data_IF_135284456233
#
_entry.id   IF_135284456233
#
_cell.length_a   1.000
_cell.length_b   1.000
_cell.length_c   1.000
_cell.angle_alpha   90.00
_cell.angle_beta   90.00
_cell.angle_gamma   90.00
#
_symmetry.space_group_name_H-M   'P 1'
#
loop_
_entity.id
_entity.type
_entity.pdbx_description
1 polymer ?
#
# COMPACT_ATOMS: atom_id res chain seq x y z
N UNK A 1 -10.76 -10.30 -10.33
CA UNK A 1 -9.95 -11.44 -9.96
C UNK A 1 -9.64 -11.10 -8.57
N UNK A 2 -9.35 -12.31 -7.58
CA UNK A 2 -9.43 -12.09 -6.28
C UNK A 2 -7.96 -12.71 -5.88
N UNK A 3 -6.67 -12.35 -7.24
CA UNK A 3 -5.31 -13.25 -6.60
C UNK A 3 -4.76 -12.25 -8.02
N UNK A 4 -4.15 -11.47 -7.77
CA UNK A 4 -2.69 -11.19 -8.60
C UNK A 4 -1.73 -11.73 -8.50
N UNK A 5 -0.81 -12.36 -9.18
CA UNK A 5 0.45 -13.16 -9.09
C UNK A 5 1.49 -13.71 -10.13
N UNK A 6 2.55 -13.87 -9.60
CA UNK A 6 3.74 -14.05 -10.50
C UNK A 6 4.54 -12.99 -11.38
N UNK A 7 4.11 -11.79 -10.97
CA UNK A 7 4.39 -10.12 -11.61
C UNK A 7 6.65 -10.91 -11.24
N UNK A 8 7.23 -9.92 -12.24
CA UNK A 8 8.38 -10.02 -11.98
C UNK A 8 9.14 -9.06 -13.25
N UNK A 9 9.76 -8.26 -13.16
CA UNK A 9 10.65 -6.67 -13.91
C UNK A 9 9.82 -6.43 -14.39
N UNK A 10 8.60 -6.09 -13.99
CA UNK A 10 7.48 -5.41 -14.51
C UNK A 10 6.89 -4.40 -13.87
N UNK A 11 6.08 -3.35 -14.38
CA UNK A 11 4.92 -2.59 -13.89
C UNK A 11 3.71 -2.90 -14.05
N UNK A 12 3.15 -2.61 -13.26
CA UNK A 12 1.67 -3.68 -13.19
C UNK A 12 0.28 -2.45 -12.83
N UNK A 13 -0.50 -2.39 -13.42
CA UNK A 13 -1.78 -1.85 -12.91
C UNK A 13 -2.89 -2.21 -13.18
N UNK A 14 -3.59 -2.23 -12.15
CA UNK A 14 -5.27 -2.81 -11.71
C UNK A 14 -5.97 -1.70 -11.45
N UNK A 15 -7.61 -1.69 -11.92
CA UNK A 15 -8.14 -0.43 -11.97
C UNK A 15 -9.74 -0.89 -11.23
N UNK A 16 -10.57 -0.22 -10.92
CA UNK A 16 -12.21 -0.80 -10.81
C UNK A 16 -12.70 -1.86 -11.77
N UNK A 17 -13.73 -3.23 -11.43
CA UNK A 17 -13.59 -3.97 -11.90
C UNK A 17 -12.73 -5.01 -12.36
N UNK A 18 -11.18 -4.94 -12.36
CA UNK A 18 -10.40 -5.75 -12.72
C UNK A 18 -10.01 -6.73 -11.60
N UNK A 19 -10.41 -6.09 -10.48
CA UNK A 19 -10.18 -6.96 -9.35
C UNK A 19 -11.08 -6.90 -7.94
N UNK A 20 -11.22 -8.06 -7.40
CA UNK A 20 -12.40 -7.78 -6.03
C UNK A 20 -12.19 -7.06 -4.81
N UNK A 21 -12.96 -6.48 -4.01
CA UNK A 21 -12.73 -6.05 -2.98
C UNK A 21 -11.64 -7.02 -1.78
N UNK A 22 -12.01 -7.94 -1.87
CA UNK A 22 -10.66 -8.99 -0.77
C UNK A 22 -9.76 -9.05 -2.35
N UNK A 23 -8.98 -8.98 -1.80
CA UNK A 23 -7.61 -9.49 -2.91
C UNK A 23 -6.52 -9.84 -1.77
N UNK A 24 -5.76 -10.87 -2.85
CA UNK A 24 -4.62 -11.72 -2.50
C UNK A 24 -3.41 -11.02 -3.59
N UNK A 25 -2.15 -11.01 -3.08
CA UNK A 25 -0.81 -10.28 -3.94
C UNK A 25 0.19 -11.57 -3.74
N UNK A 26 0.59 -11.98 -4.54
CA UNK A 26 1.37 -13.00 -4.03
C UNK A 26 2.91 -13.11 -5.09
N UNK A 27 4.12 -13.54 -4.90
CA UNK A 27 5.06 -13.75 -5.73
C UNK A 27 5.48 -12.67 -6.41
N UNK A 28 5.37 -11.36 -5.91
CA UNK A 28 5.49 -10.36 -6.97
C UNK A 28 7.56 -10.26 -6.77
N UNK A 29 7.70 -9.77 -7.61
CA UNK A 29 9.30 -9.55 -7.76
C UNK A 29 10.03 -8.32 -8.62
N UNK A 30 11.08 -7.44 -7.91
CA UNK A 30 11.53 -7.01 -8.86
C UNK A 30 10.51 -5.78 -9.57
N UNK A 31 8.96 -5.59 -8.95
CA UNK A 31 8.00 -5.00 -9.82
C UNK A 31 7.50 -3.54 -9.22
N UNK A 32 7.01 -2.29 -9.96
CA UNK A 32 6.24 -1.57 -9.24
C UNK A 32 4.49 -1.80 -9.91
N UNK A 33 3.41 -2.19 -8.87
CA UNK A 33 2.86 -2.86 -8.82
C UNK A 33 1.68 -1.22 -8.56
N UNK A 34 0.22 -0.88 -9.20
CA UNK A 34 -0.74 0.16 -8.29
C UNK A 34 -1.70 -0.91 -8.74
N UNK A 35 -2.45 -0.73 -7.65
CA UNK A 35 -3.80 -1.31 -6.92
C UNK A 35 -4.50 -0.29 -6.77
N UNK A 36 -5.22 0.98 -6.84
CA UNK A 36 -5.46 2.10 -6.69
C UNK A 36 -6.84 2.27 -6.53
N UNK A 37 -7.59 0.99 -5.80
CA UNK A 37 -8.74 0.88 -5.88
C UNK A 37 -9.96 0.94 -4.40
N UNK A 38 -10.68 1.12 -4.17
CA UNK A 38 -11.03 0.47 -2.70
C UNK A 38 -11.20 -1.26 -2.57
N UNK A 39 -10.61 -1.05 -1.70
CA UNK A 39 -10.44 -2.44 -0.98
C UNK A 39 -11.45 -2.73 0.48
N UNK A 40 -11.74 -4.32 0.63
CA UNK A 40 -12.23 -4.48 1.96
C UNK A 40 -10.84 -5.45 2.86
N UNK A 41 -10.38 -6.14 2.27
CA UNK A 41 -9.18 -6.56 3.03
C UNK A 41 -7.93 -6.92 1.91
N UNK A 42 -6.73 -7.14 2.35
CA UNK A 42 -5.75 -7.06 1.87
C UNK A 42 -4.66 -8.42 2.36
N UNK A 43 -4.36 -9.37 1.44
CA UNK A 43 -3.42 -10.22 1.86
C UNK A 43 -1.98 -10.26 0.62
N UNK A 44 -0.67 -9.59 1.82
CA UNK A 44 0.44 -9.12 0.50
C UNK A 44 1.54 -10.47 0.85
N UNK A 45 1.81 -11.37 0.22
CA UNK A 45 2.59 -12.68 0.04
C UNK A 45 4.05 -12.64 -1.07
N UNK A 46 4.99 -13.41 -0.30
CA UNK A 46 6.00 -13.34 -0.81
C UNK A 46 6.56 -12.43 -2.02
N UNK A 47 6.37 -11.08 -1.64
CA UNK A 47 7.03 -10.10 -2.36
C UNK A 47 8.54 -9.19 -1.86
N UNK A 48 8.80 -9.46 -3.21
CA UNK A 48 10.65 -8.80 -3.26
C UNK A 48 10.97 -7.97 -3.54
N UNK A 49 11.66 -6.86 -3.41
CA UNK A 49 12.59 -5.90 -4.25
C UNK A 49 11.63 -4.76 -4.62
N UNK A 50 10.25 -5.04 -4.19
CA UNK A 50 9.29 -4.20 -5.21
C UNK A 50 8.38 -2.70 -4.60
N UNK A 51 7.36 -1.72 -5.33
CA UNK A 51 6.82 -1.07 -4.82
C UNK A 51 5.81 -1.36 -4.86
N UNK A 52 4.82 -1.46 -4.34
CA UNK A 52 3.69 -1.75 -4.12
C UNK A 52 2.74 -0.71 -3.62
N UNK A 53 1.65 -0.09 -4.27
CA UNK A 53 0.89 1.00 -3.88
C UNK A 53 -0.30 0.46 -4.22
N UNK A 54 -1.40 0.70 -3.18
CA UNK A 54 -2.55 0.18 -2.70
C UNK A 54 -3.59 1.47 -2.30
N UNK A 55 -4.76 1.32 -3.04
CA UNK A 55 -5.83 1.57 -2.28
C UNK A 55 -6.20 1.55 -1.01
N UNK A 56 -6.91 2.20 -0.17
CA UNK A 56 -7.50 2.04 0.84
C UNK A 56 -8.37 0.89 0.98
N UNK A 57 -8.08 0.00 1.94
CA UNK A 57 -8.33 -1.35 3.00
C UNK A 57 -9.23 -0.92 3.60
N UNK A 58 -10.68 -1.50 3.46
CA UNK A 58 -11.67 -0.76 4.52
C UNK A 58 -11.31 -1.35 6.35
N UNK A 59 -10.83 -2.82 5.78
CA UNK A 59 -10.39 -3.52 7.36
C UNK A 59 -9.06 -3.57 7.33
N UNK A 60 -8.61 -4.57 7.08
CA UNK A 60 -7.20 -5.42 7.36
C UNK A 60 -6.30 -5.78 6.13
N UNK A 61 -5.16 -5.09 6.75
CA UNK A 61 -4.00 -5.67 5.43
C UNK A 61 -3.46 -6.57 6.24
N UNK A 62 -2.49 -7.87 5.48
CA UNK A 62 -1.63 -8.46 6.11
C UNK A 62 -0.57 -9.01 5.31
N UNK A 63 0.53 -8.75 5.69
CA UNK A 63 1.97 -9.04 5.02
C UNK A 63 3.04 -9.81 5.80
N UNK A 64 2.94 -11.19 4.65
CA UNK A 64 3.79 -12.35 4.97
C UNK A 64 4.92 -12.36 3.98
N UNK A 65 6.07 -12.51 4.72
CA UNK A 65 7.27 -13.45 3.84
C UNK A 65 7.91 -11.89 3.11
N UNK A 66 7.49 -10.96 3.63
CA UNK A 66 8.03 -9.79 2.49
C UNK A 66 9.47 -9.35 2.51
N UNK A 67 9.81 -8.84 1.42
CA UNK A 67 11.76 -8.62 2.07
C UNK A 67 12.45 -7.20 0.73
N UNK A 68 12.74 -6.63 1.55
CA UNK A 68 13.06 -5.28 0.70
C UNK A 68 12.02 -4.42 -0.22
N UNK A 69 10.78 -4.60 0.13
CA UNK A 69 9.72 -4.32 -0.05
C UNK A 69 9.39 -2.59 0.16
N UNK A 70 8.94 -1.79 -0.42
CA UNK A 70 8.15 -0.39 -0.57
C UNK A 70 6.37 -1.03 -0.74
N UNK A 71 5.86 -0.34 0.09
CA UNK A 71 4.07 -0.60 0.60
C UNK A 71 3.81 1.09 0.76
N UNK A 72 2.48 1.44 -0.01
CA UNK A 72 1.71 2.57 -0.01
C UNK A 72 0.21 1.95 0.02
N UNK A 73 -0.17 1.80 1.87
CA UNK A 73 -1.23 1.98 2.12
C UNK A 73 -1.96 2.58 3.15
N UNK A 74 -3.42 2.39 3.39
CA UNK A 74 -4.12 2.79 4.35
C UNK A 74 -5.18 1.92 4.59
N UNK A 75 -5.73 1.50 5.86
CA UNK A 75 -6.10 0.38 6.59
C UNK A 75 -6.99 0.89 7.98
N UNK A 76 -7.71 -0.03 8.92
CA UNK A 76 -8.26 -0.03 10.41
C UNK A 76 -6.82 -0.76 10.80
N UNK A 77 -6.83 -1.95 10.60
CA UNK A 77 -5.69 -3.03 10.62
C UNK A 77 -4.43 -3.28 10.03
N UNK A 78 -3.58 -4.02 10.36
CA UNK A 78 -2.15 -4.08 9.91
C UNK A 78 -1.58 -5.38 10.59
N UNK A 79 -1.31 -6.43 10.00
CA UNK A 79 -0.38 -7.09 10.65
C UNK A 79 0.81 -7.76 9.53
N UNK A 80 1.97 -8.17 10.47
CA UNK A 80 3.27 -7.80 9.56
C UNK A 80 3.75 -9.65 10.06
N UNK A 81 4.13 -10.32 9.48
CA UNK A 81 4.74 -11.49 9.58
C UNK A 81 5.71 -12.19 8.75
N UNK A 82 7.08 -12.30 9.76
CA UNK A 82 7.92 -13.05 8.74
C UNK A 82 8.90 -12.05 7.96
N UNK A 83 8.69 -10.79 8.02
CA UNK A 83 9.22 -9.50 7.00
C UNK A 83 10.52 -9.24 7.30
N UNK A 84 11.36 -9.09 6.32
CA UNK A 84 12.51 -8.19 6.47
C UNK A 84 12.38 -6.90 5.48
N UNK A 85 13.55 -5.88 6.02
CA UNK A 85 13.96 -4.10 5.47
C UNK A 85 12.60 -3.44 4.66
N UNK A 86 11.32 -3.50 5.49
CA UNK A 86 10.72 -2.59 4.59
C UNK A 86 9.89 -1.36 5.05
N UNK A 87 9.65 -0.57 3.70
CA UNK A 87 9.14 0.87 3.80
C UNK A 87 7.70 0.61 4.20
N UNK A 88 6.62 1.13 4.87
CA UNK A 88 5.72 1.13 4.89
C UNK A 88 5.14 3.01 4.61
N UNK A 89 4.28 3.20 4.15
CA UNK A 89 4.16 4.62 4.19
C UNK A 89 2.24 4.37 4.42
N UNK A 90 1.88 4.51 5.50
CA UNK A 90 0.75 3.90 6.38
C UNK A 90 0.08 5.12 6.63
N UNK A 91 -1.56 4.98 6.42
CA UNK A 91 -2.12 5.45 7.23
C UNK A 91 -3.17 4.14 8.32
N UNK A 92 -2.45 3.72 9.44
CA UNK A 92 -3.79 2.99 9.90
C UNK A 92 -4.48 3.61 11.24
N UNK A 93 -5.59 2.89 11.86
CA UNK A 93 -6.39 3.55 12.95
C UNK A 93 -6.20 2.84 14.20
N UNK A 94 -5.44 1.80 13.78
CA UNK A 94 -4.94 0.67 15.20
C UNK A 94 -3.42 0.43 15.35
N UNK A 95 -2.91 0.33 16.26
CA UNK A 95 -1.61 -0.24 16.71
C UNK A 95 -1.19 -1.34 15.69
N UNK A 96 0.10 -1.34 14.52
CA UNK A 96 0.26 -2.02 13.78
C UNK A 96 0.61 -3.13 14.61
N UNK A 97 0.11 -4.97 14.16
CA UNK A 97 1.08 -6.32 15.16
C UNK A 97 1.74 -6.83 13.76
N UNK A 98 2.77 -6.92 14.75
CA UNK A 98 4.36 -6.78 14.02
C UNK A 98 4.51 -8.66 14.78
N UNK A 99 5.11 -9.65 14.14
CA UNK A 99 5.60 -11.01 14.25
C UNK A 99 7.12 -11.34 13.70
N UNK A 100 8.01 -12.02 14.09
CA UNK A 100 9.31 -12.33 13.20
C UNK A 100 9.74 -11.48 12.40
N UNK A 101 9.55 -10.30 12.20
CA UNK A 101 10.08 -9.36 11.30
C UNK A 101 11.11 -8.43 11.67
N UNK A 102 11.86 -7.83 10.99
CA UNK A 102 12.82 -6.72 11.65
C UNK A 102 13.59 -5.90 10.32
N UNK A 103 13.76 -4.88 10.80
CA UNK A 103 14.17 -3.59 10.01
C UNK A 103 12.87 -3.40 9.57
N UNK A 104 11.67 -2.72 9.79
CA UNK A 104 10.65 -2.09 9.46
C UNK A 104 10.09 -0.77 9.53
N UNK A 105 10.37 0.19 9.04
CA UNK A 105 10.41 1.54 8.87
C UNK A 105 9.05 1.83 8.06
N UNK A 106 8.22 2.46 9.41
CA UNK A 106 6.59 3.14 8.77
C UNK A 106 7.13 4.88 8.92
N UNK A 107 6.35 5.22 8.09
CA UNK A 107 6.03 6.41 7.57
C UNK A 107 4.94 6.83 7.75
N UNK A 108 4.59 7.64 8.52
CA UNK A 108 3.00 8.04 9.23
C UNK A 108 2.68 9.40 8.97
N UNK A 109 3.65 10.13 7.98
CA UNK A 109 3.50 11.48 7.78
C UNK A 109 2.11 11.76 7.44
N UNK A 110 1.15 12.46 7.66
CA UNK A 110 0.22 12.79 7.79
C UNK A 110 -0.72 12.13 6.00
N UNK A 111 -1.57 11.58 6.28
CA UNK A 111 -2.68 11.31 5.10
C UNK A 111 -2.28 12.54 3.83
N UNK A 112 -1.17 11.78 2.72
CA UNK A 112 -1.67 12.66 1.66
C UNK A 112 -2.65 12.89 0.72
N UNK A 113 -3.36 13.85 1.16
CA UNK A 113 -4.42 13.79 -0.06
C UNK A 113 -4.04 13.81 -1.61
N UNK A 114 -3.01 14.00 -2.21
CA UNK A 114 -2.46 13.63 -3.14
C UNK A 114 -1.87 12.69 -3.70
N UNK A 115 -1.98 11.79 -3.12
CA UNK A 115 -1.71 10.37 -3.31
C UNK A 115 -1.63 9.55 -4.41
N UNK A 116 -3.27 9.84 -5.02
CA UNK A 116 -3.60 9.90 -5.99
C UNK A 116 -4.69 10.50 -5.89
N UNK A 117 -5.36 11.22 -7.25
CA UNK A 117 -6.48 12.23 -7.71
C UNK A 117 -7.73 11.54 -7.47
N UNK A 118 -7.82 10.08 -7.30
CA UNK A 118 -9.58 9.56 -6.82
C UNK A 118 -9.09 8.90 -5.02
N UNK A 119 -7.87 9.50 -4.36
CA UNK A 119 -8.12 8.90 -3.38
C UNK A 119 -9.08 9.54 -1.81
N UNK A 120 -9.27 10.64 -1.97
CA UNK A 120 -10.26 11.31 -0.76
C UNK A 120 -11.55 10.35 -1.10
N UNK A 121 -11.97 10.23 -2.40
CA UNK A 121 -13.38 9.74 -2.88
C UNK A 121 -13.14 8.12 -2.62
N UNK A 122 -12.38 7.30 -2.41
CA UNK A 122 -11.48 6.08 -2.18
C UNK A 122 -11.97 6.03 -0.30
N UNK A 123 -11.79 7.00 0.09
CA UNK A 123 -11.84 6.81 1.52
C UNK A 123 -13.06 7.23 1.99
N UNK A 124 -14.01 8.46 1.49
CA UNK A 124 -15.11 8.40 1.85
C UNK A 124 -15.67 6.84 1.16
N UNK A 125 -15.92 6.14 0.29
CA UNK A 125 -16.58 5.12 -0.57
C UNK A 125 -15.80 3.75 0.66
N UNK A 126 -14.91 3.89 1.27
CA UNK A 126 -14.57 2.87 1.88
C UNK A 126 -14.45 2.63 3.50
N UNK A 127 -15.51 4.35 3.67
CA UNK A 127 -15.91 4.71 4.91
C UNK A 127 -15.06 4.97 5.76
N UNK A 128 -13.70 5.44 5.58
CA UNK A 128 -12.16 5.76 6.29
C UNK A 128 -11.79 6.93 6.05
N UNK A 129 -12.40 8.21 5.78
CA UNK A 129 -12.51 9.83 5.80
C UNK A 129 -12.67 10.20 7.30
N UNK A 130 -13.70 9.28 8.06
CA UNK A 130 -13.41 10.08 9.35
C UNK A 130 -13.00 9.18 10.25
N UNK A 131 -12.32 8.11 9.48
CA UNK A 131 -11.26 7.48 10.79
C UNK A 131 -10.31 8.32 11.47
N UNK A 132 -10.04 7.77 12.88
CA UNK A 132 -9.17 8.66 13.49
C UNK A 132 -7.98 7.83 13.67
N UNK A 133 -7.15 8.09 12.86
CA UNK A 133 -5.87 7.80 12.30
C UNK A 133 -4.30 8.25 13.32
N UNK A 134 -3.59 6.83 13.70
CA UNK A 134 -2.89 7.08 14.48
C UNK A 134 -1.56 8.10 13.95
N UNK A 135 -0.98 8.94 14.87
CA UNK A 135 -0.11 10.11 14.93
C UNK A 135 1.05 9.79 14.65
N UNK A 136 2.11 10.74 15.17
CA UNK A 136 3.56 10.66 15.35
C UNK A 136 3.76 10.29 16.90
N UNK A 137 2.25 11.29 17.76
CA UNK A 137 2.58 11.02 19.01
C UNK A 137 1.59 9.07 19.72
N UNK A 138 0.96 8.89 19.34
CA UNK A 138 -0.09 7.95 18.79
C UNK A 138 0.45 6.26 18.86
N UNK A 139 1.42 6.98 17.79
CA UNK A 139 1.88 5.37 16.81
C UNK A 139 2.50 4.14 17.76
N UNK A 140 2.25 3.19 17.75
CA UNK A 140 3.03 2.00 18.49
C UNK A 140 2.87 1.23 18.32
N UNK A 141 3.77 0.13 18.00
CA UNK A 141 3.85 -1.17 17.07
C UNK A 141 3.69 -2.48 17.67
N UNK A 142 2.87 -3.30 18.01
CA UNK A 142 3.07 -4.31 19.26
C UNK A 142 3.25 -5.70 18.27
N UNK A 143 4.56 -5.46 19.01
CA UNK A 143 5.73 -6.94 18.71
C UNK A 143 5.55 -8.14 19.36
N UNK A 144 4.78 -8.80 18.63
CA UNK A 144 4.15 -10.13 19.42
C UNK A 144 5.17 -10.73 20.26
N UNK A 145 6.90 -11.05 19.64
CA UNK A 145 8.08 -12.20 19.99
C UNK A 145 9.10 -11.39 20.88
N UNK A 146 8.79 -9.63 20.97
CA UNK A 146 9.13 -9.21 21.84
C UNK A 146 9.10 -8.73 23.01
N UNK A 147 9.14 -9.77 24.31
CA UNK A 147 9.10 -9.74 25.64
C UNK A 147 9.54 -9.37 26.60
N UNK A 148 10.52 -7.98 25.99
CA UNK A 148 11.16 -7.04 26.94
C UNK A 148 10.51 -5.88 27.25
N UNK A 149 10.34 -5.27 28.63
CA UNK A 149 10.02 -4.50 28.99
C UNK A 149 10.74 -3.09 28.26
N UNK A 150 11.59 -3.07 27.09
CA UNK A 150 11.93 -1.93 26.79
C UNK A 150 11.45 -1.95 24.92
N UNK A 151 11.35 -1.10 23.99
CA UNK A 151 10.65 -0.85 22.96
C UNK A 151 11.14 -1.54 22.08
N UNK A 152 10.58 -2.84 21.04
CA UNK A 152 11.59 -3.47 20.46
C UNK A 152 11.97 -2.67 19.33
N UNK A 153 13.36 -2.79 19.03
CA UNK A 153 14.36 -2.12 18.09
C UNK A 153 13.81 -2.64 16.58
N UNK A 154 13.22 -3.40 16.06
CA UNK A 154 12.92 -4.03 14.93
C UNK A 154 12.23 -3.25 14.46
N UNK A 155 11.51 -2.21 14.76
CA UNK A 155 10.85 -1.39 13.79
C UNK A 155 11.43 0.19 13.92
N UNK A 156 10.99 1.01 13.32
CA UNK A 156 10.60 2.68 13.65
C UNK A 156 10.52 4.00 12.96
N UNK A 157 9.79 5.38 13.16
CA UNK A 157 9.15 5.73 12.68
C UNK A 157 10.70 6.60 11.68
N UNK A 158 10.42 7.09 10.38
CA UNK A 158 11.23 7.61 9.61
C UNK A 158 10.06 8.24 8.49
N UNK A 159 10.96 9.63 8.24
CA UNK A 159 10.31 9.80 6.70
C UNK A 159 10.71 9.04 5.50
N UNK A 160 10.04 8.46 4.21
CA UNK A 160 10.46 7.42 3.33
C UNK A 160 10.37 8.58 2.35
N UNK A 161 11.56 8.42 1.26
CA UNK A 161 11.73 9.19 0.58
C UNK A 161 10.92 8.99 -0.61
N UNK A 162 11.05 7.77 -1.10
CA UNK A 162 10.47 6.83 -2.21
C UNK A 162 8.97 7.10 -2.27
N UNK A 163 8.17 8.39 -2.60
CA UNK A 163 6.59 8.73 -2.37
C UNK A 163 6.96 8.63 -3.84
N UNK A 164 5.53 8.08 -4.62
CA UNK A 164 5.31 8.22 -6.20
C UNK A 164 4.83 9.89 -6.06
N UNK A 165 5.09 10.49 -7.18
CA UNK A 165 4.28 11.78 -7.20
C UNK A 165 3.30 11.88 -7.67
N UNK A 166 2.05 12.77 -6.98
CA UNK A 166 0.69 12.52 -7.44
C UNK A 166 0.24 11.52 -8.27
N UNK A 167 -0.27 10.61 -8.51
CA UNK A 167 -0.56 9.53 -9.45
C UNK A 167 -2.24 10.07 -9.76
N UNK A 168 -2.41 10.72 -11.18
CA UNK A 168 -3.51 10.60 -11.69
C UNK A 168 -4.05 9.53 -12.62
N UNK A 169 -5.03 8.61 -12.25
CA UNK A 169 -6.02 7.98 -12.81
C UNK A 169 -6.83 8.70 -13.66
N UNK A 170 -6.65 8.80 -15.05
CA UNK A 170 -7.70 9.06 -15.84
C UNK A 170 -9.01 8.47 -16.31
N UNK A 171 -10.35 8.92 -16.51
CA UNK A 171 -11.43 7.93 -16.84
C UNK A 171 -10.76 7.54 -18.23
N UNK A 172 -11.94 7.21 -18.97
CA UNK A 172 -12.01 6.58 -20.79
C UNK A 172 -12.29 7.65 -21.38
N UNK A 173 -12.85 8.75 -20.99
CA UNK A 173 -13.46 10.11 -21.76
C UNK A 173 -12.29 11.40 -21.96
N UNK A 174 -11.11 10.92 -20.66
CA UNK A 174 -9.98 12.60 -21.45
C UNK A 174 -9.06 12.24 -22.23
N UNK A 175 -9.28 12.70 -22.94
CA UNK A 175 -8.22 13.02 -24.59
C UNK A 175 -6.62 13.44 -24.62
N UNK A 176 -6.70 14.21 -23.86
CA UNK A 176 -5.66 15.37 -23.47
C UNK A 176 -4.63 14.73 -22.10
N UNK A 177 -3.72 14.51 -22.56
CA UNK A 177 -2.29 14.51 -21.38
C UNK A 177 -1.03 15.02 -21.84
N UNK A 178 -0.88 16.62 -21.37
CA UNK A 178 0.51 17.12 -21.42
C UNK A 178 1.93 16.29 -21.35
N UNK A 179 2.98 16.74 -21.83
CA UNK A 179 4.21 15.99 -22.10
C UNK A 179 4.90 15.82 -20.59
N UNK A 180 5.25 14.63 -20.52
CA UNK A 180 6.21 13.61 -19.88
C UNK A 180 5.15 11.83 -19.54
N UNK A 181 4.09 12.09 -20.29
CA UNK A 181 3.33 10.70 -19.88
C UNK A 181 3.69 9.61 -20.78
N UNK A 182 3.61 8.57 -20.24
CA UNK A 182 4.09 7.28 -20.09
C UNK A 182 2.45 6.32 -20.64
N UNK A 183 2.48 6.26 -22.02
CA UNK A 183 1.48 5.51 -22.90
C UNK A 183 2.28 4.04 -22.64
N UNK A 184 0.54 3.12 -22.56
CA UNK A 184 0.20 2.15 -23.73
C UNK A 184 -0.93 1.63 -23.58
N UNK A 185 -1.53 1.55 -24.68
CA UNK A 185 -2.47 0.92 -25.57
C UNK A 185 -2.44 -0.42 -25.37
N UNK A 186 -3.15 -1.28 -25.71
CA UNK A 186 -4.77 -1.26 -26.25
C UNK A 186 -5.50 -2.58 -25.35
N UNK A 187 -7.00 -2.02 -25.64
CA UNK A 187 -7.98 -3.11 -24.89
C UNK A 187 -7.79 -2.89 -23.43
N UNK A 188 -9.25 -1.95 -22.93
CA UNK A 188 -9.91 -2.08 -22.18
C UNK A 188 -9.30 -2.35 -21.03
N UNK A 189 -8.85 -0.49 -20.16
CA UNK A 189 -7.40 -0.48 -19.03
C UNK A 189 -7.77 0.90 -18.68
N UNK A 190 -7.96 1.40 -17.44
CA UNK A 190 -8.36 2.66 -16.99
C UNK A 190 -6.56 2.75 -17.11
N UNK A 191 -6.07 4.09 -17.17
CA UNK A 191 -5.22 5.11 -17.49
C UNK A 191 -4.38 5.75 -16.17
N UNK A 192 -3.44 5.29 -15.95
CA UNK A 192 -2.53 6.39 -14.92
C UNK A 192 -1.45 7.38 -15.32
N UNK A 193 -1.36 8.36 -15.24
CA UNK A 193 -0.65 9.10 -15.40
C UNK A 193 0.22 9.81 -14.27
N UNK A 194 1.47 9.37 -14.76
CA UNK A 194 2.80 9.90 -13.67
C UNK A 194 2.91 11.46 -14.21
#
# INVERSE_FOLDING_TARGET
>A
MNLIKDLNECTSFFGPGEVSKILNIENIKDTILYVLVPLESLTLKNITKSYIWLGPAKRSVTIIDCTNTVFGVTCQQIRIHCCTNLKIWLSVTTSPLMEDSKHITFDISSKDPNYYNLYSEHLTYSNLQSAHFLTCETFSVSDFNWLKAIPSPFWKLSTIKSKPYSIKIASTNEKTVEEGTVIMSQMSMWKIIL
#
